data_IF_710472641533
#
_entry.id   IF_710472641533
#
_cell.length_a   1.000
_cell.length_b   1.000
_cell.length_c   1.000
_cell.angle_alpha   90.00
_cell.angle_beta   90.00
_cell.angle_gamma   90.00
#
_symmetry.space_group_name_H-M   'P 1'
#
loop_
_entity.id
_entity.type
_entity.pdbx_description
1 polymer ?
#
# COMPACT_ATOMS: atom_id res chain seq x y z
N UNK A 1 11.63 2.88 8.19
CA UNK A 1 10.57 4.02 7.16
C UNK A 1 9.56 3.22 7.06
N UNK A 2 8.33 4.12 7.58
CA UNK A 2 7.04 3.79 8.15
C UNK A 2 5.83 4.09 6.93
N UNK A 3 5.57 3.07 6.62
CA UNK A 3 4.03 3.24 4.98
C UNK A 3 3.05 4.00 6.41
N UNK A 4 2.68 4.93 5.54
CA UNK A 4 1.20 5.15 6.07
C UNK A 4 -0.08 4.59 5.47
N UNK A 5 -0.83 4.23 6.14
CA UNK A 5 -1.85 3.18 5.82
C UNK A 5 -3.01 3.52 5.24
N UNK A 6 -3.46 5.04 5.78
CA UNK A 6 -4.35 6.20 5.34
C UNK A 6 -5.39 5.96 5.79
N UNK A 7 -5.69 4.66 7.23
CA UNK A 7 -6.66 4.31 7.83
C UNK A 7 -6.22 5.21 9.36
N UNK A 8 -5.20 5.90 9.49
CA UNK A 8 -5.23 6.83 11.12
C UNK A 8 -3.95 5.56 11.59
N UNK A 9 -3.53 4.34 11.20
CA UNK A 9 -1.93 3.76 11.41
C UNK A 9 -1.17 3.98 10.34
N UNK A 10 -0.21 3.72 10.91
CA UNK A 10 1.72 3.28 9.97
C UNK A 10 1.78 1.81 10.41
N UNK A 11 3.09 1.34 9.51
CA UNK A 11 3.34 0.60 9.88
C UNK A 11 5.11 0.57 9.40
N UNK A 12 6.03 -0.34 9.71
CA UNK A 12 7.39 -0.33 9.43
C UNK A 12 7.23 -1.07 8.38
N UNK A 13 7.94 -0.82 7.24
CA UNK A 13 8.35 -0.90 5.74
C UNK A 13 9.07 -2.96 6.32
N UNK A 14 9.83 -2.95 7.18
CA UNK A 14 10.41 -4.37 7.67
C UNK A 14 9.55 -5.13 7.84
N UNK A 15 8.14 -4.97 8.11
CA UNK A 15 6.74 -6.01 8.30
C UNK A 15 6.22 -6.22 7.46
N UNK A 16 6.43 -5.57 6.22
CA UNK A 16 5.54 -6.03 5.00
C UNK A 16 5.99 -6.93 4.64
N UNK A 17 5.30 -8.26 4.03
CA UNK A 17 5.45 -8.90 3.05
C UNK A 17 6.14 -9.08 2.00
N UNK A 18 4.33 -8.19 1.13
CA UNK A 18 4.10 -8.15 0.18
C UNK A 18 3.54 -7.24 -0.39
N UNK A 19 3.68 -6.67 -1.72
CA UNK A 19 2.34 -5.63 -1.72
C UNK A 19 1.66 -5.91 -3.41
N UNK A 20 0.46 -5.57 -3.50
CA UNK A 20 0.19 -5.78 -5.07
C UNK A 20 -0.56 -4.80 -5.07
N UNK A 21 -0.71 -4.18 -6.54
CA UNK A 21 -1.30 -2.89 -7.45
C UNK A 21 -2.77 -4.17 -7.98
N UNK A 22 -3.67 -3.52 -8.00
CA UNK A 22 -4.57 -3.62 -8.44
C UNK A 22 -5.77 -2.81 -9.36
N UNK A 23 -6.19 -2.48 -10.67
CA UNK A 23 -6.45 -1.70 -11.10
C UNK A 23 -8.27 -2.09 -11.18
N UNK A 24 -9.18 -1.66 -10.26
CA UNK A 24 -10.96 -2.29 -10.49
C UNK A 24 -11.69 -0.54 -10.92
N UNK A 25 -12.07 -0.76 -12.05
CA UNK A 25 -13.80 -0.42 -12.20
C UNK A 25 -13.88 0.64 -11.68
N UNK A 26 -12.24 1.73 -12.26
CA UNK A 26 -12.16 3.52 -11.70
C UNK A 26 -11.36 3.19 -10.23
N UNK A 27 -11.07 2.36 -9.34
CA UNK A 27 -10.45 2.63 -8.89
C UNK A 27 -9.06 2.18 -8.91
N UNK A 28 -8.15 2.49 -8.05
CA UNK A 28 -6.30 1.52 -7.72
C UNK A 28 -6.54 1.56 -6.51
N UNK A 29 -6.52 0.09 -6.09
CA UNK A 29 -5.52 -0.45 -4.80
C UNK A 29 -4.60 -0.96 -4.71
N UNK A 30 -4.18 -0.61 -3.56
CA UNK A 30 -2.79 -1.21 -2.80
C UNK A 30 -2.99 -1.94 -1.99
N UNK A 31 -2.86 -3.38 -2.44
CA UNK A 31 -3.26 -4.53 -1.25
C UNK A 31 -1.46 -4.57 -0.59
N UNK A 32 -1.24 -4.24 1.03
CA UNK A 32 0.04 -4.81 1.41
C UNK A 32 -0.47 -5.96 2.25
N UNK A 33 0.17 -7.13 2.22
CA UNK A 33 0.49 -8.30 3.27
C UNK A 33 1.25 -8.17 4.38
N UNK A 34 0.97 -8.74 5.42
CA UNK A 34 2.30 -8.02 6.76
C UNK A 34 2.82 -9.66 6.93
N UNK A 35 4.10 -9.64 7.59
CA UNK A 35 4.83 -10.61 7.99
C UNK A 35 3.80 -11.05 9.50
N UNK A 36 3.77 -12.07 9.74
CA UNK A 36 3.39 -12.83 11.12
C UNK A 36 3.94 -12.16 12.16
N UNK A 37 2.65 -11.59 13.38
CA UNK A 37 3.81 -11.14 14.37
C UNK A 37 3.87 -9.76 14.22
N UNK A 38 3.18 -8.99 12.89
CA UNK A 38 3.25 -7.25 12.99
C UNK A 38 2.49 -6.87 14.42
N UNK A 39 2.66 -5.72 14.15
CA UNK A 39 2.64 -4.18 15.30
C UNK A 39 1.11 -4.32 15.24
N UNK A 40 0.46 -4.26 13.87
CA UNK A 40 -1.24 -4.26 13.71
C UNK A 40 -1.93 -5.21 14.11
N UNK A 41 -0.93 -6.30 14.30
CA UNK A 41 -1.64 -7.92 14.25
C UNK A 41 -3.09 -8.01 13.02
N UNK A 42 -2.79 -7.58 11.80
CA UNK A 42 -3.24 -7.90 10.51
C UNK A 42 -2.83 -8.51 9.92
N UNK A 43 -3.13 -9.28 9.13
CA UNK A 43 -2.80 -10.25 7.67
C UNK A 43 -2.41 -9.25 6.11
N UNK A 44 -3.48 -8.14 6.34
CA UNK A 44 -3.48 -7.34 4.94
C UNK A 44 -3.79 -6.47 5.61
N UNK A 45 -3.63 -5.16 4.45
CA UNK A 45 -4.57 -4.21 4.45
C UNK A 45 -5.11 -3.77 2.64
N UNK A 46 -6.01 -3.26 2.52
CA UNK A 46 -6.17 -2.72 1.19
C UNK A 46 -6.08 -0.93 1.22
N UNK A 47 -5.36 -0.57 -0.17
CA UNK A 47 -5.62 0.87 0.24
C UNK A 47 -6.32 1.57 -1.42
N UNK A 48 -7.51 2.35 -1.05
CA UNK A 48 -8.07 2.34 -2.09
C UNK A 48 -7.79 3.97 -2.56
N UNK A 49 -7.91 4.18 -3.55
CA UNK A 49 -7.20 5.88 -4.43
C UNK A 49 -8.19 5.56 -5.60
N UNK A 50 -8.57 6.96 -6.22
CA UNK A 50 -9.72 6.92 -7.15
C UNK A 50 -9.07 7.66 -8.12
N UNK A 51 -7.42 8.20 -8.02
CA UNK A 51 -7.36 8.64 -9.09
C UNK A 51 -5.65 7.79 -9.23
N UNK A 52 -4.75 7.43 -10.71
CA UNK A 52 -4.30 6.95 -10.82
C UNK A 52 -2.68 7.81 -9.95
N UNK A 53 -3.04 8.96 -10.09
CA UNK A 53 -2.06 9.99 -10.16
C UNK A 53 -1.32 9.71 -8.37
N UNK A 54 -2.37 9.84 -7.70
CA UNK A 54 -2.49 9.57 -6.08
C UNK A 54 -1.59 8.03 -5.76
N UNK A 55 -2.47 6.91 -6.27
CA UNK A 55 -2.18 6.10 -6.27
C UNK A 55 0.03 5.60 -6.99
N UNK A 56 -0.02 6.08 -8.08
CA UNK A 56 1.21 6.42 -8.19
C UNK A 56 2.13 7.23 -7.09
N UNK A 57 2.02 7.70 -6.95
CA UNK A 57 2.39 8.80 -5.89
C UNK A 57 2.72 8.18 -4.38
N UNK A 58 1.47 7.70 -3.95
CA UNK A 58 1.66 6.34 -2.95
C UNK A 58 2.81 5.57 -3.47
N UNK A 59 2.75 4.80 -4.51
CA UNK A 59 3.68 3.77 -4.74
C UNK A 59 4.91 3.83 -5.10
N UNK A 60 5.07 5.32 -5.08
CA UNK A 60 6.87 6.27 -5.53
C UNK A 60 7.22 6.28 -4.36
N UNK A 61 6.51 6.97 -3.78
CA UNK A 61 6.88 7.22 -2.06
C UNK A 61 6.98 6.13 -1.09
N UNK A 62 6.43 5.22 -0.97
CA UNK A 62 7.07 3.76 0.06
C UNK A 62 7.79 2.83 -0.46
N UNK A 63 7.26 2.48 -1.86
CA UNK A 63 8.14 1.46 -2.72
C UNK A 63 9.13 1.91 -3.92
N UNK A 64 9.16 2.71 -3.86
CA UNK A 64 10.42 3.37 -5.11
C UNK A 64 10.18 2.60 -6.26
N UNK A 65 8.39 2.40 -6.83
CA UNK A 65 8.59 2.10 -8.21
C UNK A 65 8.11 3.70 -8.82
N UNK A 66 8.40 4.03 -9.85
CA UNK A 66 8.03 5.19 -10.54
C UNK A 66 6.52 5.42 -11.12
N UNK A 67 6.60 4.38 -12.06
CA UNK A 67 4.85 4.57 -12.33
C UNK A 67 4.64 3.14 -12.17
N UNK A 68 3.50 2.81 -12.24
CA UNK A 68 2.43 1.32 -11.86
C UNK A 68 1.08 1.42 -13.15
N UNK A 69 0.56 2.39 -12.67
CA UNK A 69 -0.70 2.46 -13.28
C UNK A 69 -1.22 3.46 -14.13
N UNK A 70 -1.03 3.22 -15.93
CA UNK A 70 -1.45 3.73 -16.73
C UNK A 70 -2.89 4.72 -16.36
#
# INVERSE_FOLDING_TARGET
MFIDLKNGSCINASEVLSVTFVKQSGSYNINIKFKPHNSLKKESIEINFDEALKANEYIKKYFNIETYFD
#
